data_IF_911407239032
#
_entry.id   IF_911407239032
#
_cell.length_a   1.000
_cell.length_b   1.000
_cell.length_c   1.000
_cell.angle_alpha   90.00
_cell.angle_beta   90.00
_cell.angle_gamma   90.00
#
_symmetry.space_group_name_H-M   'P 1'
#
loop_
_entity.id
_entity.type
_entity.pdbx_description
1 polymer ?
#
# COMPACT_ATOMS: atom_id res chain seq x y z
N UNK A 1 50.87 -61.88 24.70
CA UNK A 1 51.52 -60.45 24.82
C UNK A 1 50.48 -59.69 23.41
N UNK A 2 49.48 -59.08 23.59
CA UNK A 2 48.53 -58.67 22.74
C UNK A 2 47.67 -57.33 23.43
N UNK A 3 48.28 -56.04 23.33
CA UNK A 3 47.55 -54.95 23.52
C UNK A 3 46.39 -54.41 22.70
N UNK A 4 45.01 -54.25 22.97
CA UNK A 4 43.92 -53.86 23.04
C UNK A 4 44.03 -52.61 23.05
N UNK A 5 44.11 -50.98 22.36
CA UNK A 5 43.75 -49.78 22.89
C UNK A 5 42.35 -49.87 22.52
N UNK A 6 41.61 -49.17 23.84
CA UNK A 6 40.25 -48.86 24.15
C UNK A 6 40.01 -47.55 23.84
N UNK A 7 39.37 -47.12 22.48
CA UNK A 7 39.33 -45.25 22.49
C UNK A 7 37.88 -45.40 23.15
N UNK A 8 38.04 -44.05 24.02
CA UNK A 8 37.18 -43.89 24.73
C UNK A 8 36.22 -42.26 23.90
N UNK A 9 34.82 -42.73 23.89
CA UNK A 9 34.21 -41.64 23.01
C UNK A 9 33.91 -40.36 24.06
N UNK A 10 34.34 -39.29 24.10
CA UNK A 10 34.36 -38.17 24.78
C UNK A 10 33.02 -37.21 23.56
N UNK A 11 31.97 -37.08 24.65
CA UNK A 11 30.78 -36.48 23.59
C UNK A 11 31.43 -34.95 23.61
N UNK A 12 30.81 -35.11 22.05
CA UNK A 12 30.82 -33.34 21.19
C UNK A 12 29.97 -32.26 22.42
N UNK A 13 30.03 -31.09 22.91
CA UNK A 13 29.15 -29.91 22.85
C UNK A 13 28.94 -29.55 22.11
N UNK A 14 27.78 -29.41 21.77
CA UNK A 14 27.26 -28.02 20.66
C UNK A 14 27.25 -27.45 21.00
N UNK A 15 28.24 -26.11 20.59
CA UNK A 15 27.38 -25.09 21.08
C UNK A 15 26.40 -24.14 20.25
N UNK A 16 25.64 -23.87 20.60
CA UNK A 16 24.56 -23.16 20.53
C UNK A 16 25.23 -21.96 19.65
N UNK A 17 25.16 -21.62 18.62
CA UNK A 17 25.69 -20.81 17.76
C UNK A 17 24.41 -19.48 17.62
N UNK A 18 24.26 -18.95 18.99
CA UNK A 18 23.25 -17.80 18.54
C UNK A 18 23.58 -17.12 17.40
N UNK A 19 22.90 -17.07 16.51
CA UNK A 19 22.35 -16.29 15.36
C UNK A 19 21.49 -15.43 15.35
N UNK A 20 22.41 -14.33 16.44
CA UNK A 20 21.67 -12.71 16.14
C UNK A 20 22.04 -12.23 15.42
N UNK A 21 21.38 -12.59 14.12
CA UNK A 21 21.74 -11.23 12.79
C UNK A 21 21.44 -9.96 13.56
N UNK A 22 22.48 -9.15 12.91
CA UNK A 22 22.84 -7.96 13.48
C UNK A 22 21.04 -7.24 12.96
N UNK A 23 20.10 -7.19 13.49
CA UNK A 23 19.21 -6.59 13.10
C UNK A 23 19.20 -5.39 13.24
N UNK A 24 18.55 -4.52 12.18
CA UNK A 24 18.98 -2.86 12.23
C UNK A 24 17.88 -2.49 13.09
N UNK A 25 18.37 -0.86 13.70
CA UNK A 25 17.34 -0.59 14.64
C UNK A 25 15.99 -0.01 13.54
N UNK A 26 16.31 -0.06 12.27
CA UNK A 26 15.25 0.14 11.44
C UNK A 26 14.24 -0.69 11.75
N UNK A 27 14.44 -2.24 11.54
CA UNK A 27 13.76 -3.05 11.83
C UNK A 27 12.71 -3.21 12.49
N UNK A 28 11.92 -2.38 12.71
CA UNK A 28 10.47 -2.13 13.92
C UNK A 28 9.62 -3.01 14.02
N UNK A 29 9.18 -3.51 15.12
CA UNK A 29 8.50 -5.04 15.53
C UNK A 29 7.22 -5.03 14.22
N UNK A 30 6.56 -4.36 14.00
CA UNK A 30 5.81 -3.49 12.56
C UNK A 30 6.35 -4.21 11.43
N UNK A 31 7.55 -4.28 11.03
CA UNK A 31 8.46 -4.72 10.13
C UNK A 31 8.97 -6.35 10.01
N UNK A 32 9.40 -6.48 10.95
CA UNK A 32 9.88 -7.70 11.72
C UNK A 32 9.01 -9.03 10.98
N UNK A 33 7.67 -8.64 11.84
CA UNK A 33 6.99 -9.57 11.06
C UNK A 33 6.26 -9.57 9.59
N UNK A 34 7.15 -9.26 8.63
CA UNK A 34 7.37 -8.83 7.40
C UNK A 34 8.12 -9.57 6.76
N UNK A 35 7.83 -10.55 5.69
CA UNK A 35 9.22 -11.73 5.33
C UNK A 35 9.78 -10.26 4.42
N UNK A 36 11.35 -10.54 4.22
CA UNK A 36 12.01 -9.51 3.71
C UNK A 36 11.88 -7.89 3.41
N UNK A 37 11.29 -7.69 4.36
CA UNK A 37 11.15 -5.95 4.67
C UNK A 37 12.32 -5.29 4.25
N UNK A 38 12.18 -4.24 3.47
CA UNK A 38 13.45 -3.07 3.13
C UNK A 38 13.95 -2.40 4.15
N UNK A 39 13.08 -2.19 5.44
CA UNK A 39 13.59 -1.82 6.50
C UNK A 39 14.63 -2.60 7.35
N UNK A 40 14.18 -3.94 7.34
CA UNK A 40 15.16 -4.87 7.81
C UNK A 40 16.45 -5.09 7.07
N UNK A 41 16.53 -4.42 5.61
CA UNK A 41 18.23 -4.31 5.49
C UNK A 41 19.70 -4.46 6.24
N UNK A 42 20.47 -4.61 5.97
CA UNK A 42 21.94 -3.90 6.56
C UNK A 42 22.02 -2.59 5.16
N UNK A 43 22.54 -1.40 5.92
CA UNK A 43 22.70 -0.81 5.10
C UNK A 43 23.75 -0.80 4.11
N UNK A 44 24.46 -0.77 3.43
CA UNK A 44 25.70 -0.68 2.79
C UNK A 44 26.94 0.42 3.11
N UNK A 45 28.31 -0.12 3.74
CA UNK A 45 29.33 0.69 3.74
C UNK A 45 30.00 1.27 2.58
N UNK A 46 29.01 1.64 1.38
CA UNK A 46 29.29 2.18 0.30
C UNK A 46 28.78 3.54 0.13
N UNK A 47 27.47 3.99 1.37
CA UNK A 47 26.97 5.43 1.25
C UNK A 47 28.09 6.33 1.63
N UNK A 48 27.85 7.44 0.80
CA UNK A 48 28.72 8.26 1.34
C UNK A 48 28.08 9.32 1.70
N UNK A 49 26.99 10.05 1.04
CA UNK A 49 26.15 11.11 1.80
C UNK A 49 24.13 9.76 1.76
N UNK A 50 23.73 10.54 2.04
CA UNK A 50 22.45 10.15 1.75
C UNK A 50 20.99 11.12 2.50
N UNK A 51 19.70 11.23 2.33
CA UNK A 51 18.84 11.52 2.89
C UNK A 51 18.41 12.99 1.71
N UNK A 52 17.07 12.68 1.35
CA UNK A 52 16.31 14.00 0.52
C UNK A 52 16.31 15.74 1.13
N UNK A 53 16.75 16.37 1.05
CA UNK A 53 16.47 17.68 1.78
C UNK A 53 15.11 18.65 1.23
N UNK A 54 14.78 19.29 2.13
CA UNK A 54 13.03 20.04 1.80
C UNK A 54 13.18 20.64 0.22
N UNK A 55 14.02 21.61 0.14
CA UNK A 55 14.48 21.91 -1.19
C UNK A 55 14.30 20.92 -2.39
N UNK A 56 14.62 19.92 -2.53
CA UNK A 56 14.30 18.52 -3.29
C UNK A 56 12.80 17.68 -3.19
N UNK A 57 11.87 17.44 -2.32
CA UNK A 57 10.97 17.40 -1.60
C UNK A 57 10.31 18.13 -2.50
N UNK A 58 10.48 19.37 -2.51
CA UNK A 58 9.84 20.32 -3.15
C UNK A 58 9.28 20.13 -4.61
N UNK A 59 10.80 19.85 -4.95
CA UNK A 59 11.41 19.88 -6.36
C UNK A 59 10.29 18.14 -6.94
N UNK A 60 10.62 17.04 -6.28
CA UNK A 60 9.53 16.55 -6.23
C UNK A 60 8.30 16.20 -6.30
N UNK A 61 7.56 17.07 -5.17
CA UNK A 61 5.91 17.30 -5.07
C UNK A 61 5.46 18.14 -6.33
N UNK A 62 6.26 19.49 -6.40
CA UNK A 62 6.01 20.20 -7.64
C UNK A 62 6.04 19.74 -9.61
N UNK A 63 6.90 18.95 -9.26
CA UNK A 63 7.33 17.96 -10.41
C UNK A 63 5.98 17.21 -11.11
N UNK A 64 5.62 16.27 -9.88
CA UNK A 64 4.81 15.54 -9.98
C UNK A 64 3.77 16.25 -10.21
N UNK A 65 3.24 17.26 -9.12
CA UNK A 65 2.03 18.02 -9.21
C UNK A 65 1.82 18.22 -10.58
N UNK A 66 2.39 18.90 -11.01
CA UNK A 66 2.40 20.30 -12.51
C UNK A 66 2.22 19.04 -13.58
N UNK A 67 2.89 17.69 -13.84
CA UNK A 67 3.08 16.88 -14.95
C UNK A 67 1.51 16.26 -15.01
N UNK A 68 0.90 16.12 -13.72
CA UNK A 68 -0.41 15.65 -12.80
C UNK A 68 -1.53 16.09 -13.50
N UNK A 69 -1.33 17.53 -13.35
CA UNK A 69 -2.31 18.64 -13.64
C UNK A 69 -2.25 18.75 -15.47
N UNK A 70 -1.56 18.30 -16.48
CA UNK A 70 -1.46 18.55 -17.32
C UNK A 70 -1.39 17.59 -18.48
N UNK A 71 -1.91 16.88 -17.56
CA UNK A 71 -1.82 15.13 -18.76
C UNK A 71 -2.68 15.19 -19.82
N UNK A 72 -2.50 14.27 -20.96
CA UNK A 72 -3.34 14.13 -21.96
C UNK A 72 -3.32 12.73 -22.45
N UNK A 73 -4.71 12.61 -22.49
CA UNK A 73 -6.15 13.04 -22.54
C UNK A 73 -6.27 13.55 -20.97
N UNK A 74 -6.42 14.67 -21.05
CA UNK A 74 -7.57 15.11 -19.78
C UNK A 74 -8.19 14.03 -18.95
N UNK A 75 -7.72 14.28 -17.47
CA UNK A 75 -8.12 13.23 -16.15
C UNK A 75 -9.18 14.52 -15.52
N UNK A 76 -9.98 13.55 -15.51
CA UNK A 76 -11.26 13.83 -14.56
C UNK A 76 -10.79 13.64 -12.69
N UNK A 77 -10.06 12.84 -12.46
CA UNK A 77 -9.72 12.31 -10.86
C UNK A 77 -8.71 12.58 -10.35
N UNK A 78 -7.52 13.22 -11.01
CA UNK A 78 -6.08 13.19 -10.48
C UNK A 78 -6.11 13.91 -9.34
N UNK A 79 -5.93 13.54 -8.60
CA UNK A 79 -5.57 14.16 -6.74
C UNK A 79 -3.90 14.44 -7.34
N UNK A 80 -4.24 15.79 -6.44
CA UNK A 80 -2.58 16.40 -6.10
C UNK A 80 -1.70 15.60 -5.08
N UNK A 81 -0.40 15.09 -5.21
CA UNK A 81 -0.10 14.06 -4.44
C UNK A 81 0.83 14.80 -3.82
N UNK A 82 1.48 14.82 -2.33
CA UNK A 82 1.52 15.18 -1.04
C UNK A 82 2.46 14.20 -0.21
N UNK A 83 3.93 14.78 -0.15
CA UNK A 83 4.63 14.46 0.60
C UNK A 83 4.70 13.43 1.76
N UNK A 84 5.26 12.37 2.19
CA UNK A 84 5.37 11.57 3.02
C UNK A 84 6.53 10.70 3.77
N UNK A 85 6.34 10.95 4.92
CA UNK A 85 7.84 11.09 5.89
C UNK A 85 7.88 9.34 5.68
N UNK A 86 6.45 8.49 6.40
CA UNK A 86 7.12 7.04 6.29
C UNK A 86 7.44 6.68 5.03
N UNK A 87 6.60 6.85 4.12
CA UNK A 87 7.16 6.06 3.07
C UNK A 87 8.52 6.76 2.17
N UNK A 88 9.10 8.02 2.84
CA UNK A 88 10.54 8.29 2.45
C UNK A 88 11.14 7.43 3.13
N UNK A 89 10.69 6.98 4.93
CA UNK A 89 11.80 6.28 5.52
C UNK A 89 12.51 4.66 4.65
N UNK A 90 11.09 4.31 3.78
CA UNK A 90 11.15 3.11 3.62
C UNK A 90 12.19 3.23 2.33
N UNK A 91 11.72 4.07 1.15
CA UNK A 91 12.53 4.78 0.14
C UNK A 91 13.84 5.03 0.10
N UNK A 92 14.20 5.37 1.22
CA UNK A 92 15.68 5.97 1.69
C UNK A 92 16.21 4.57 2.02
N UNK A 93 15.71 3.62 2.80
CA UNK A 93 16.97 2.51 3.44
C UNK A 93 17.03 1.17 1.92
N UNK A 94 15.84 1.79 0.97
CA UNK A 94 16.10 1.28 -0.16
C UNK A 94 16.94 1.79 -1.17
N UNK A 95 17.30 3.07 -1.16
CA UNK A 95 18.92 3.91 -1.51
C UNK A 95 19.86 3.61 -0.87
N UNK A 96 20.14 3.55 0.56
CA UNK A 96 21.10 3.10 0.94
C UNK A 96 21.62 1.75 1.05
N UNK A 97 20.96 1.14 0.04
CA UNK A 97 21.81 -0.65 -0.79
C UNK A 97 22.69 0.01 -1.75
N UNK A 98 22.90 1.01 -1.98
CA UNK A 98 23.68 1.58 -3.35
C UNK A 98 23.44 0.75 -4.61
N UNK A 99 22.29 0.11 -4.57
CA UNK A 99 21.98 -0.87 -6.43
C UNK A 99 20.86 -0.25 -6.67
N UNK A 100 20.32 -0.68 -8.23
CA UNK A 100 19.08 -0.31 -8.84
C UNK A 100 18.18 -1.82 -8.67
N UNK A 101 17.72 -1.95 -7.80
CA UNK A 101 16.67 -2.91 -8.03
C UNK A 101 15.33 -3.05 -7.09
N UNK A 102 14.18 -2.94 -7.62
CA UNK A 102 13.26 -3.32 -6.87
C UNK A 102 13.11 -4.22 -5.46
N UNK A 103 13.20 -3.71 -4.46
CA UNK A 103 12.46 -4.51 -3.11
C UNK A 103 11.78 -5.75 -2.87
N UNK A 104 11.37 -6.50 -2.34
CA UNK A 104 10.41 -7.44 -2.25
C UNK A 104 9.36 -6.55 -1.61
N UNK A 105 9.46 -6.08 -0.59
CA UNK A 105 8.47 -5.68 0.52
C UNK A 105 8.75 -4.35 1.10
N UNK A 106 7.77 -3.61 0.67
CA UNK A 106 8.22 -2.20 1.40
C UNK A 106 6.73 -1.50 1.63
N UNK A 107 5.83 -3.26 2.55
CA UNK A 107 4.26 -2.45 2.93
C UNK A 107 5.17 -1.61 4.19
N UNK A 108 3.61 -0.31 4.20
CA UNK A 108 3.46 0.11 5.93
C UNK A 108 2.36 -0.60 6.31
N UNK A 109 2.69 -1.06 7.33
CA UNK A 109 1.23 -1.97 7.62
C UNK A 109 0.21 -0.59 8.39
N UNK A 110 0.24 0.40 8.30
CA UNK A 110 -0.66 1.34 8.63
C UNK A 110 -1.47 1.91 7.51
N UNK A 111 -1.15 1.59 6.44
CA UNK A 111 -1.70 2.17 5.15
C UNK A 111 -2.62 1.06 4.71
N UNK A 112 -2.16 -0.30 4.87
CA UNK A 112 -3.24 -1.31 4.38
C UNK A 112 -2.95 -1.44 2.78
N UNK A 113 -2.33 -0.87 2.10
CA UNK A 113 -1.96 -1.04 0.59
C UNK A 113 -1.03 -1.52 0.03
N UNK A 114 -0.83 -1.84 -0.95
CA UNK A 114 0.34 -2.08 -1.96
C UNK A 114 0.91 -0.76 -2.06
N UNK A 115 2.42 -0.74 -2.01
CA UNK A 115 2.99 0.41 -2.39
C UNK A 115 4.28 0.31 -3.28
N UNK A 116 3.91 1.44 -4.55
CA UNK A 116 4.44 1.72 -5.80
C UNK A 116 5.57 2.27 -5.96
N UNK A 117 6.34 1.76 -6.80
CA UNK A 117 8.25 2.45 -6.78
C UNK A 117 8.34 3.08 -7.71
N UNK A 118 9.42 4.13 -7.70
CA UNK A 118 10.26 4.48 -9.38
C UNK A 118 11.49 4.34 -9.00
N UNK A 119 12.45 4.13 -9.53
CA UNK A 119 13.78 4.03 -9.08
C UNK A 119 14.54 4.94 -10.17
N UNK A 120 15.60 5.17 -10.04
CA UNK A 120 16.79 5.86 -10.78
C UNK A 120 17.91 6.14 -10.43
N UNK A 121 19.09 5.88 -11.65
CA UNK A 121 20.24 6.16 -10.75
C UNK A 121 21.22 6.84 -11.88
N UNK A 122 22.22 7.77 -10.96
CA UNK A 122 22.94 8.83 -11.80
C UNK A 122 22.21 10.00 -12.37
N UNK A 123 21.14 10.10 -12.23
CA UNK A 123 20.82 11.32 -12.86
C UNK A 123 20.65 12.72 -12.72
N UNK A 124 22.34 12.91 -12.08
CA UNK A 124 22.88 14.26 -11.18
C UNK A 124 21.57 14.86 -10.16
N UNK A 125 20.69 15.10 -10.30
CA UNK A 125 19.71 15.62 -9.44
C UNK A 125 18.46 14.89 -9.66
N UNK A 126 17.80 15.42 -8.57
CA UNK A 126 16.03 15.06 -8.63
C UNK A 126 15.35 15.63 -9.53
N UNK A 127 15.56 16.63 -9.84
CA UNK A 127 14.80 17.42 -10.46
C UNK A 127 15.01 16.14 -12.32
N UNK A 128 16.61 15.82 -12.27
CA UNK A 128 16.48 14.93 -13.83
C UNK A 128 16.11 13.72 -13.56
N UNK A 129 15.93 13.19 -11.99
CA UNK A 129 15.04 11.66 -12.40
C UNK A 129 14.01 12.11 -12.59
N UNK A 130 12.90 12.99 -11.79
CA UNK A 130 12.02 12.96 -12.32
C UNK A 130 11.55 13.45 -13.89
N UNK A 131 12.09 14.11 -14.42
CA UNK A 131 11.77 14.49 -15.46
C UNK A 131 12.19 12.90 -16.18
N UNK A 132 13.18 12.10 -16.52
CA UNK A 132 13.77 10.96 -16.40
C UNK A 132 12.47 10.07 -16.84
N UNK A 133 11.94 9.84 -15.77
CA UNK A 133 10.68 8.82 -15.40
C UNK A 133 9.60 9.94 -16.02
N UNK A 134 9.18 10.94 -16.41
CA UNK A 134 8.09 11.53 -17.18
C UNK A 134 8.46 11.47 -18.75
N UNK A 135 10.07 11.83 -18.69
CA UNK A 135 9.42 11.37 -20.41
C UNK A 135 9.47 9.92 -21.09
N UNK A 136 9.12 8.70 -20.17
CA UNK A 136 8.15 7.67 -21.09
C UNK A 136 7.03 8.23 -21.55
N UNK A 137 6.47 9.19 -20.93
CA UNK A 137 4.71 9.93 -21.53
C UNK A 137 5.23 9.73 -23.05
N UNK A 138 6.43 9.78 -24.01
CA UNK A 138 6.79 9.83 -25.25
C UNK A 138 6.54 8.86 -25.68
N UNK A 139 6.54 7.36 -25.31
CA UNK A 139 5.98 6.16 -25.52
C UNK A 139 4.58 5.69 -24.92
N UNK A 140 3.88 6.75 -24.08
CA UNK A 140 2.29 6.30 -23.46
C UNK A 140 1.76 6.49 -24.66
N UNK A 141 1.04 5.30 -24.40
CA UNK A 141 -0.30 5.83 -25.34
C UNK A 141 -1.77 5.51 -24.75
N UNK A 142 -2.34 6.24 -24.08
CA UNK A 142 -3.48 6.21 -23.07
C UNK A 142 -4.79 4.88 -24.24
N UNK A 143 -5.25 4.44 -23.04
CA UNK A 143 -5.96 3.04 -23.31
C UNK A 143 -5.37 1.87 -24.23
N UNK A 144 -4.54 2.16 -24.53
CA UNK A 144 -3.62 1.12 -25.44
C UNK A 144 -2.49 0.48 -24.68
N UNK A 145 -2.71 -1.34 -25.24
CA UNK A 145 -1.60 -2.68 -24.25
C UNK A 145 0.06 -1.86 -25.24
N UNK A 146 1.23 -1.62 -24.18
CA UNK A 146 2.49 -1.15 -24.80
C UNK A 146 2.89 -2.34 -25.96
N UNK A 147 2.92 -3.80 -25.48
CA UNK A 147 3.03 -4.67 -26.27
C UNK A 147 3.17 -5.02 -27.69
N UNK A 148 1.61 -4.26 -28.07
CA UNK A 148 1.05 -3.93 -29.01
C UNK A 148 1.83 -2.95 -30.31
N UNK A 149 2.60 -2.28 -29.47
CA UNK A 149 3.11 -0.60 -30.31
C UNK A 149 4.64 -0.77 -29.59
N UNK A 150 4.77 -1.06 -28.82
CA UNK A 150 6.36 -0.86 -28.19
C UNK A 150 7.25 -2.12 -28.68
N UNK A 151 8.55 -2.43 -29.26
CA UNK A 151 9.49 -3.11 -29.29
C UNK A 151 9.96 -4.01 -28.05
N UNK A 152 10.03 -5.01 -28.07
CA UNK A 152 10.94 -5.58 -27.12
C UNK A 152 10.39 -6.01 -25.79
N UNK A 153 11.08 -7.38 -25.37
CA UNK A 153 10.34 -7.74 -23.79
C UNK A 153 9.79 -7.18 -22.79
N UNK A 154 10.16 -6.04 -22.87
CA UNK A 154 10.21 -5.22 -21.92
C UNK A 154 9.44 -3.78 -22.33
N UNK A 155 7.96 -4.28 -22.62
CA UNK A 155 7.44 -3.00 -23.55
C UNK A 155 6.55 -1.92 -22.10
N UNK A 156 6.40 -3.18 -21.01
CA UNK A 156 5.76 -2.42 -19.56
C UNK A 156 6.74 -1.32 -18.78
N UNK A 157 7.93 -1.70 -19.30
CA UNK A 157 8.77 -1.48 -18.42
C UNK A 157 9.83 0.22 -19.04
N UNK A 158 9.42 -0.04 -20.46
CA UNK A 158 9.63 1.24 -21.11
C UNK A 158 8.27 2.71 -20.48
N UNK A 159 7.24 2.52 -19.97
CA UNK A 159 6.42 3.59 -19.53
C UNK A 159 5.65 3.32 -18.51
N UNK A 160 6.62 2.31 -17.40
CA UNK A 160 5.83 2.05 -16.17
C UNK A 160 6.16 3.51 -15.01
N UNK A 161 7.56 4.15 -15.12
CA UNK A 161 7.45 4.79 -14.16
C UNK A 161 6.97 6.27 -14.68
N UNK A 162 6.28 6.56 -15.80
CA UNK A 162 5.69 7.76 -16.25
C UNK A 162 3.91 7.08 -15.58
N UNK A 163 3.66 6.22 -16.14
CA UNK A 163 2.05 5.34 -15.61
C UNK A 163 2.27 5.79 -13.95
N UNK A 164 3.13 5.34 -13.31
CA UNK A 164 3.13 5.79 -12.12
C UNK A 164 3.08 6.71 -11.57
N UNK A 165 3.58 7.93 -12.06
CA UNK A 165 3.81 8.89 -11.53
C UNK A 165 2.32 9.93 -11.85
N UNK A 166 1.30 9.41 -12.88
CA UNK A 166 0.12 9.75 -13.15
C UNK A 166 -1.11 8.69 -12.79
N UNK A 167 -0.76 7.97 -11.86
CA UNK A 167 -2.03 7.07 -11.43
C UNK A 167 -2.81 7.90 -10.55
N UNK A 168 -4.08 7.96 -10.89
CA UNK A 168 -5.33 8.29 -9.98
C UNK A 168 -5.10 7.99 -8.44
N UNK A 169 -4.68 6.37 -8.10
CA UNK A 169 -4.61 5.63 -6.90
C UNK A 169 -3.59 6.55 -6.20
N UNK A 170 -2.91 7.04 -6.40
CA UNK A 170 -1.19 7.91 -5.38
C UNK A 170 -2.00 9.50 -5.44
N UNK A 171 -1.99 9.60 -4.34
CA UNK A 171 -2.23 11.00 -3.26
C UNK A 171 -1.02 11.02 -2.55
N UNK A 172 0.01 10.16 -2.29
CA UNK A 172 1.03 10.02 -1.50
C UNK A 172 2.75 10.13 -2.13
N UNK A 173 3.33 10.28 -2.09
CA UNK A 173 4.68 10.64 -2.25
C UNK A 173 6.14 10.14 -1.37
N UNK A 174 6.88 9.68 -1.19
CA UNK A 174 8.09 9.62 -0.39
C UNK A 174 9.10 9.16 -0.63
N UNK A 175 10.42 10.14 -0.65
CA UNK A 175 11.67 9.51 -2.00
C UNK A 175 12.68 9.68 -0.76
N UNK A 176 13.79 8.60 -1.58
CA UNK A 176 14.90 8.39 -0.58
C UNK A 176 16.07 8.40 -1.71
N UNK A 177 17.38 9.41 -1.19
CA UNK A 177 18.47 9.50 -2.43
C UNK A 177 20.00 8.42 -0.98
N UNK A 178 20.86 8.11 -1.84
CA UNK A 178 21.93 7.83 -1.78
C UNK A 178 22.81 8.30 -2.44
N UNK A 179 24.37 8.61 -1.95
CA UNK A 179 25.35 9.01 -2.74
C UNK A 179 26.67 8.04 -2.57
N UNK A 180 26.65 7.02 -3.44
CA UNK A 180 27.51 5.71 -2.53
C UNK A 180 28.38 5.89 -3.54
N UNK A 181 29.64 5.23 -3.46
CA UNK A 181 30.97 5.23 -3.41
C UNK A 181 30.77 3.41 -5.08
N UNK A 182 31.29 3.40 -5.89
CA UNK A 182 31.07 2.37 -6.52
C UNK A 182 31.60 1.33 -5.99
N UNK A 183 31.12 0.14 -6.54
CA UNK A 183 31.99 -1.19 -5.91
C UNK A 183 33.30 -1.16 -6.31
N UNK A 184 33.89 -1.95 -5.46
CA UNK A 184 35.51 -2.64 -5.53
C UNK A 184 36.01 -2.51 -7.25
N UNK A 185 37.17 -2.12 -7.66
CA UNK A 185 37.63 -2.33 -8.93
C UNK A 185 36.68 -1.29 -10.11
N UNK A 186 35.90 -0.32 -9.72
CA UNK A 186 35.57 0.66 -10.23
C UNK A 186 35.76 2.30 -9.57
N UNK A 187 35.60 2.85 -10.29
CA UNK A 187 36.06 4.72 -9.99
C UNK A 187 34.62 5.18 -9.78
N UNK A 188 34.75 6.61 -9.17
CA UNK A 188 33.73 6.97 -9.11
C UNK A 188 32.18 7.01 -7.99
N UNK A 189 31.27 7.35 -8.71
CA UNK A 189 30.02 7.76 -7.61
C UNK A 189 28.89 7.76 -8.50
N UNK A 190 28.01 6.89 -7.47
CA UNK A 190 26.44 6.86 -8.14
C UNK A 190 25.43 7.26 -7.06
N UNK A 191 24.08 7.87 -7.74
CA UNK A 191 23.48 8.46 -7.32
C UNK A 191 22.24 7.86 -7.55
N UNK A 192 21.83 7.19 -6.15
CA UNK A 192 20.21 6.37 -6.66
C UNK A 192 19.08 7.14 -5.71
N UNK A 193 18.21 6.99 -6.78
CA UNK A 193 16.65 7.96 -6.48
C UNK A 193 15.12 7.27 -5.91
N UNK A 194 14.79 7.28 -5.37
CA UNK A 194 13.97 5.96 -4.89
C UNK A 194 13.00 6.52 -4.44
N UNK A 195 11.30 6.94 -5.41
CA UNK A 195 10.57 7.43 -4.44
C UNK A 195 9.16 5.67 -4.20
N UNK A 196 8.35 5.87 -3.41
CA UNK A 196 7.22 4.80 -2.61
C UNK A 196 6.49 5.44 -3.34
N UNK A 197 5.28 4.95 -3.39
CA UNK A 197 3.82 5.86 -3.62
C UNK A 197 2.97 4.88 -2.98
N UNK A 198 1.87 5.97 -1.94
CA UNK A 198 0.69 5.60 -1.05
C UNK A 198 -0.08 4.75 -2.37
N UNK A 199 0.03 3.90 -3.23
CA UNK A 199 -0.63 2.33 -4.21
C UNK A 199 0.16 1.72 -4.71
N UNK A 200 0.33 0.79 -5.08
CA UNK A 200 1.04 0.04 -6.20
C UNK A 200 0.15 0.53 -7.64
N UNK A 201 1.20 0.26 -8.56
CA UNK A 201 0.69 0.60 -9.80
C UNK A 201 -0.65 -0.89 -10.69
N UNK A 202 -1.83 -0.70 -11.02
CA UNK A 202 -2.89 -1.38 -11.63
C UNK A 202 -3.36 -0.11 -12.63
N UNK A 203 -3.51 -0.93 -13.55
CA UNK A 203 -4.37 -0.90 -14.80
C UNK A 203 -3.64 0.03 -15.45
N UNK A 204 -2.11 0.22 -15.47
CA UNK A 204 -1.10 1.00 -15.87
C UNK A 204 -1.74 1.62 -17.90
N UNK A 205 -2.59 1.00 -18.35
CA UNK A 205 -2.86 1.00 -19.85
C UNK A 205 -4.34 2.10 -19.48
N UNK A 206 -4.53 2.84 -18.30
CA UNK A 206 -5.60 3.58 -17.86
C UNK A 206 -5.26 4.30 -16.49
N UNK A 207 -4.03 4.82 -16.63
CA UNK A 207 -3.79 5.26 -15.23
C UNK A 207 -4.76 6.34 -14.52
N UNK A 208 -5.32 6.70 -14.81
CA UNK A 208 -6.67 7.92 -14.87
C UNK A 208 -8.22 7.55 -15.66
N UNK A 209 -8.65 8.17 -15.27
CA UNK A 209 -10.10 8.71 -15.70
C UNK A 209 -10.45 9.54 -16.77
N UNK A 210 -10.08 9.74 -17.92
CA UNK A 210 -10.14 10.68 -18.89
C UNK A 210 -11.75 11.25 -19.20
N UNK A 211 -11.67 12.60 -19.04
CA UNK A 211 -13.14 13.57 -19.88
C UNK A 211 -12.42 14.69 -20.78
N UNK A 212 -13.90 15.17 -20.91
CA UNK A 212 -13.88 16.38 -20.95
C UNK A 212 -13.22 17.80 -20.57
N UNK A 213 -13.33 17.80 -18.71
CA UNK A 213 -12.89 18.86 -18.38
C UNK A 213 -12.15 18.33 -17.04
N UNK A 214 -11.34 19.12 -16.69
CA UNK A 214 -10.16 18.41 -15.73
C UNK A 214 -11.17 18.45 -14.43
N UNK A 215 -11.03 17.23 -13.24
CA UNK A 215 -11.83 17.43 -12.36
C UNK A 215 -13.13 17.92 -12.28
N UNK A 216 -13.90 16.91 -13.10
CA UNK A 216 -15.03 16.75 -13.10
C UNK A 216 -15.65 15.74 -12.10
N UNK A 217 -15.13 15.19 -11.85
CA UNK A 217 -15.05 14.35 -10.10
C UNK A 217 -15.00 14.61 -8.93
N UNK A 218 -14.70 15.99 -8.79
CA UNK A 218 -14.06 16.75 -8.10
C UNK A 218 -14.34 17.78 -8.02
N UNK A 219 -15.58 18.45 -8.57
CA UNK A 219 -15.36 20.06 -8.73
C UNK A 219 -15.53 21.18 -7.58
N UNK A 220 -15.70 20.69 -6.85
CA UNK A 220 -15.64 21.33 -5.04
C UNK A 220 -14.15 21.81 -4.93
N UNK A 221 -12.99 20.48 -4.95
CA UNK A 221 -11.74 20.11 -4.75
C UNK A 221 -10.68 20.51 -5.55
N UNK A 222 -11.25 21.68 -7.02
CA UNK A 222 -10.29 21.53 -8.20
C UNK A 222 -9.03 22.57 -7.69
N UNK A 223 -7.88 22.20 -8.42
CA UNK A 223 -6.70 23.42 -7.60
C UNK A 223 -5.96 23.30 -9.33
N UNK A 224 -5.39 23.21 -9.75
CA UNK A 224 -4.62 23.50 -10.79
C UNK A 224 -4.60 22.05 -11.68
N UNK A 225 -5.75 22.12 -12.19
CA UNK A 225 -6.53 20.57 -13.05
C UNK A 225 -6.48 19.68 -12.12
N UNK A 226 -6.26 18.94 -10.66
CA UNK A 226 -6.35 18.50 -9.65
C UNK A 226 -7.35 18.65 -8.55
N UNK A 227 -7.63 17.30 -8.13
CA UNK A 227 -8.23 17.26 -6.87
C UNK A 227 -7.41 17.24 -5.42
N UNK A 228 -7.86 18.04 -4.87
CA UNK A 228 -6.90 18.85 -3.30
C UNK A 228 -8.08 18.39 -2.29
N UNK A 229 -7.78 17.48 -1.63
CA UNK A 229 -8.40 17.07 -0.51
C UNK A 229 -7.50 17.29 1.04
N UNK A 230 -6.41 18.94 0.73
CA UNK A 230 -6.09 19.23 1.55
C UNK A 230 -5.07 18.06 2.59
N UNK A 231 -4.27 16.96 1.42
CA UNK A 231 -3.37 16.03 2.10
C UNK A 231 -4.13 14.68 3.13
N UNK A 232 -5.70 14.48 2.82
CA UNK A 232 -6.52 13.18 3.52
C UNK A 232 -5.96 12.56 3.15
N UNK A 233 -5.58 11.48 4.57
CA UNK A 233 -4.63 10.15 4.15
C UNK A 233 -6.05 8.73 4.25
N UNK A 234 -6.40 8.11 3.62
CA UNK A 234 -7.06 7.01 4.48
C UNK A 234 -6.52 5.73 4.33
N UNK A 235 -6.24 5.56 5.78
CA UNK A 235 -5.28 4.51 6.81
C UNK A 235 -6.13 3.40 6.65
N UNK A 236 -5.44 2.41 6.93
CA UNK A 236 -5.56 1.11 6.83
C UNK A 236 -7.09 0.02 5.59
N UNK A 237 -6.33 0.47 4.06
CA UNK A 237 -7.07 0.85 2.98
C UNK A 237 -8.60 1.61 3.00
N UNK A 238 -8.60 2.27 3.85
CA UNK A 238 -9.91 3.10 3.60
C UNK A 238 -9.54 3.89 1.91
N UNK A 239 -11.26 4.25 1.47
CA UNK A 239 -11.06 5.03 0.09
C UNK A 239 -11.14 6.55 -0.01
N UNK A 240 -10.29 7.19 0.07
CA UNK A 240 -10.58 9.15 -0.32
C UNK A 240 -11.56 8.86 -1.33
N UNK A 241 -12.91 9.59 -0.84
CA UNK A 241 -13.63 10.27 -2.11
C UNK A 241 -13.10 11.27 -2.16
N UNK A 242 -12.76 12.21 -3.79
CA UNK A 242 -12.79 13.08 -4.04
C UNK A 242 -13.06 14.50 -4.07
N UNK A 243 -14.36 14.00 -4.53
CA UNK A 243 -15.62 14.99 -4.40
C UNK A 243 -15.85 15.73 -3.22
N UNK A 244 -15.94 14.76 -1.72
CA UNK A 244 -16.16 15.42 -0.57
C UNK A 244 -14.93 15.19 0.82
N UNK A 245 -13.95 15.19 0.09
CA UNK A 245 -12.70 14.45 0.97
C UNK A 245 -13.23 13.72 2.05
N UNK A 246 -13.52 13.12 1.99
CA UNK A 246 -14.06 11.74 2.92
C UNK A 246 -14.20 10.31 3.27
N UNK A 247 -12.93 10.36 4.31
CA UNK A 247 -12.62 8.34 4.24
C UNK A 247 -14.04 7.72 4.52
N UNK A 248 -14.00 6.93 3.44
CA UNK A 248 -14.87 5.38 3.73
C UNK A 248 -13.79 4.44 3.93
N UNK A 249 -14.22 4.05 5.51
CA UNK A 249 -13.35 3.40 6.81
C UNK A 249 -13.93 1.53 6.13
N UNK A 250 -12.60 0.90 5.95
CA UNK A 250 -12.52 -0.34 5.91
C UNK A 250 -12.61 -1.13 7.06
N UNK A 251 -12.88 -2.07 7.45
CA UNK A 251 -12.66 -3.59 8.49
C UNK A 251 -13.52 -2.64 9.57
N UNK A 252 -12.19 -3.11 10.39
CA UNK A 252 -12.56 -2.75 11.60
C UNK A 252 -12.27 -1.33 12.21
N UNK A 253 -11.96 -0.26 11.21
CA UNK A 253 -11.55 1.15 11.50
C UNK A 253 -12.26 2.08 11.54
N UNK A 254 -12.15 3.43 11.63
CA UNK A 254 -12.98 4.28 11.53
C UNK A 254 -12.78 5.94 12.05
N UNK A 255 -13.36 6.65 11.92
CA UNK A 255 -13.03 7.99 12.39
C UNK A 255 -12.16 8.66 10.97
N UNK A 256 -11.81 10.10 11.25
CA UNK A 256 -12.00 10.65 10.09
C UNK A 256 -10.77 9.86 9.08
N UNK A 257 -9.71 9.88 9.05
CA UNK A 257 -8.38 9.41 8.53
C UNK A 257 -8.42 7.63 8.43
N UNK A 258 -9.80 6.80 9.04
CA UNK A 258 -9.69 5.44 9.34
C UNK A 258 -8.32 4.82 10.37
N UNK A 259 -7.71 5.90 11.13
CA UNK A 259 -7.09 5.49 12.31
C UNK A 259 -7.60 4.97 13.43
N UNK A 260 -8.46 5.22 13.65
CA UNK A 260 -9.34 4.52 15.00
C UNK A 260 -9.57 3.02 14.98
N UNK A 261 -9.42 2.37 15.58
CA UNK A 261 -9.42 1.11 15.85
C UNK A 261 -10.91 1.26 16.25
N UNK A 262 -12.11 0.93 16.01
CA UNK A 262 -13.50 0.24 16.21
C UNK A 262 -13.73 -0.60 16.15
N UNK A 263 -13.26 -1.72 17.11
CA UNK A 263 -12.98 -2.92 17.86
C UNK A 263 -15.14 -3.67 17.91
N UNK A 264 -14.93 -4.87 17.07
CA UNK A 264 -15.94 -4.96 17.02
C UNK A 264 -16.02 -6.93 17.74
N UNK A 265 -17.09 -7.69 18.21
CA UNK A 265 -16.78 -8.79 18.86
C UNK A 265 -16.44 -9.63 17.46
N UNK A 266 -15.83 -10.80 17.96
CA UNK A 266 -15.81 -11.81 16.91
C UNK A 266 -17.05 -12.54 16.63
N UNK A 267 -16.61 -12.39 15.14
CA UNK A 267 -17.93 -13.51 14.64
C UNK A 267 -18.17 -15.25 15.33
N UNK A 268 -19.00 -15.76 14.88
CA UNK A 268 -19.57 -16.56 15.87
C UNK A 268 -18.85 -18.18 15.68
N UNK A 269 -18.14 -18.01 14.58
CA UNK A 269 -17.30 -19.13 14.15
C UNK A 269 -15.88 -19.20 14.30
N UNK A 270 -15.54 -18.32 14.94
CA UNK A 270 -14.19 -17.68 15.40
C UNK A 270 -13.94 -18.64 16.66
N UNK A 271 -14.85 -18.84 17.53
CA UNK A 271 -14.82 -19.87 18.46
C UNK A 271 -13.65 -21.10 18.48
N UNK A 272 -13.46 -21.01 18.83
CA UNK A 272 -11.65 -22.77 19.22
C UNK A 272 -11.25 -22.24 18.06
N UNK A 273 -10.97 -21.45 17.12
CA UNK A 273 -10.37 -21.73 16.29
C UNK A 273 -8.86 -21.41 16.52
N UNK A 274 -7.67 -21.50 15.90
CA UNK A 274 -6.66 -21.81 16.45
C UNK A 274 -5.63 -20.10 15.82
N UNK A 275 -5.43 -19.40 16.51
CA UNK A 275 -4.71 -18.03 16.57
C UNK A 275 -3.65 -17.89 15.30
N UNK A 276 -3.00 -19.24 14.84
CA UNK A 276 -2.34 -18.96 13.44
C UNK A 276 -2.77 -18.96 12.41
N UNK A 277 -4.79 -19.03 12.01
CA UNK A 277 -5.23 -18.84 11.25
C UNK A 277 -5.36 -17.29 11.23
N UNK A 278 -4.88 -16.28 12.13
CA UNK A 278 -4.82 -15.03 11.72
C UNK A 278 -3.21 -14.56 10.99
N UNK A 279 -2.52 -15.10 11.08
CA UNK A 279 -1.49 -15.30 9.72
C UNK A 279 -1.53 -15.37 8.21
N UNK A 280 -2.36 -16.89 8.91
CA UNK A 280 -3.08 -17.34 7.51
C UNK A 280 -3.55 -16.73 6.10
N UNK A 281 -4.96 -16.33 7.13
CA UNK A 281 -5.86 -16.09 6.38
C UNK A 281 -6.21 -14.60 6.29
N UNK A 282 -6.15 -13.73 5.34
CA UNK A 282 -6.66 -12.32 5.45
C UNK A 282 -7.60 -11.52 6.03
N UNK A 283 -8.66 -12.05 6.22
CA UNK A 283 -10.20 -12.03 6.93
C UNK A 283 -9.83 -12.32 8.05
N UNK A 284 -9.52 -13.12 8.67
CA UNK A 284 -9.32 -13.55 10.04
C UNK A 284 -9.38 -12.32 11.19
N UNK A 285 -8.24 -11.40 10.79
CA UNK A 285 -7.84 -10.50 11.95
C UNK A 285 -9.25 -9.26 11.86
N UNK A 286 -9.70 -9.54 11.29
CA UNK A 286 -11.42 -8.35 10.73
C UNK A 286 -12.74 -9.23 11.62
N UNK A 287 -12.18 -10.33 11.25
CA UNK A 287 -13.84 -10.81 11.50
C UNK A 287 -13.79 -11.53 12.88
N UNK A 288 -12.63 -11.73 13.67
CA UNK A 288 -11.96 -12.50 14.55
C UNK A 288 -11.07 -11.35 15.15
N UNK A 289 -10.99 -10.31 15.46
CA UNK A 289 -10.34 -9.05 15.83
C UNK A 289 -9.47 -9.52 17.43
N UNK A 290 -10.65 -10.21 18.46
CA UNK A 290 -10.80 -10.57 19.91
C UNK A 290 -9.51 -11.92 19.51
N UNK A 291 -9.85 -12.76 18.47
CA UNK A 291 -9.08 -13.97 18.66
C UNK A 291 -7.49 -13.91 18.09
N UNK A 292 -7.51 -12.58 17.22
CA UNK A 292 -6.43 -12.50 16.59
C UNK A 292 -5.74 -11.00 17.53
N UNK A 293 -5.73 -10.99 18.49
CA UNK A 293 -5.22 -9.89 19.52
C UNK A 293 -5.09 -8.48 18.40
N UNK A 294 -6.43 -8.08 17.73
CA UNK A 294 -6.05 -6.57 17.48
C UNK A 294 -7.35 -5.89 18.26
N UNK A 295 -8.18 -6.30 19.30
CA UNK A 295 -9.10 -6.00 19.98
C UNK A 295 -9.14 -7.05 21.48
N UNK A 296 -9.11 -5.69 22.21
CA UNK A 296 -9.87 -6.70 23.83
C UNK A 296 -10.77 -7.24 23.76
N UNK A 297 -10.92 -8.47 24.68
CA UNK A 297 -12.39 -8.68 25.14
C UNK A 297 -13.31 -7.89 25.77
N UNK A 298 -12.61 -7.24 26.22
CA UNK A 298 -12.92 -5.92 26.99
C UNK A 298 -13.68 -4.79 26.83
N UNK A 299 -13.52 -4.25 25.52
CA UNK A 299 -13.90 -2.96 24.71
C UNK A 299 -14.67 -3.41 23.43
N UNK A 300 -15.07 -4.41 23.13
CA UNK A 300 -16.63 -4.38 22.43
C UNK A 300 -17.63 -4.48 23.12
N UNK A 301 -18.25 -3.59 22.20
CA UNK A 301 -19.46 -2.62 22.95
C UNK A 301 -20.15 -3.48 22.37
N UNK A 302 -21.67 -4.35 23.63
CA UNK A 302 -22.55 -4.95 23.85
C UNK A 302 -23.06 -4.66 21.96
N UNK A 303 -24.10 -5.50 21.46
CA UNK A 303 -24.53 -5.36 20.21
C UNK A 303 -26.24 -5.28 21.12
N UNK A 304 -26.42 -4.17 20.59
CA UNK A 304 -27.90 -3.78 21.36
C UNK A 304 -28.94 -4.87 21.00
N UNK A 305 -28.96 -5.04 22.31
CA UNK A 305 -30.28 -6.26 22.68
C UNK A 305 -31.51 -5.79 22.22
N UNK A 306 -31.92 -6.56 21.06
CA UNK A 306 -33.30 -6.41 20.43
C UNK A 306 -34.34 -7.14 21.44
N UNK A 307 -34.81 -6.26 22.44
CA UNK A 307 -35.91 -7.21 23.28
C UNK A 307 -36.94 -7.22 22.58
N UNK A 308 -37.08 -8.31 21.97
CA UNK A 308 -38.46 -8.56 21.17
C UNK A 308 -39.51 -8.57 22.33
N UNK A 309 -40.58 -7.65 21.94
CA UNK A 309 -41.54 -7.15 23.30
C UNK A 309 -42.90 -8.10 22.26
N UNK A 310 -43.04 -9.39 23.40
CA UNK A 310 -44.39 -10.14 22.49
C UNK A 310 -45.71 -9.25 23.03
N UNK A 311 -46.28 -8.76 21.95
CA UNK A 311 -47.68 -8.25 21.81
C UNK A 311 -48.18 -9.54 21.92
N UNK A 312 -49.71 -9.48 23.08
CA UNK A 312 -49.96 -10.69 23.18
C UNK A 312 -50.96 -10.88 21.98
N UNK A 313 -51.33 -11.47 21.56
CA UNK A 313 -52.55 -12.44 20.86
C UNK A 313 -54.18 -12.35 20.82
N UNK A 314 -54.59 -11.15 20.28
CA UNK A 314 -55.89 -11.18 20.55
C UNK A 314 -56.99 -12.03 19.62
N UNK A 315 -57.36 -13.04 19.50
CA UNK A 315 -58.06 -13.62 19.01
C UNK A 315 -59.38 -12.56 18.51
N UNK A 316 -60.18 -12.59 17.01
CA UNK A 316 -61.25 -12.43 16.79
C UNK A 316 -61.37 -13.48 15.84
N UNK A 317 -62.31 -14.16 15.97
CA UNK A 317 -63.65 -14.92 15.30
C UNK A 317 -64.59 -14.09 14.85
N UNK A 318 -64.56 -14.03 13.29
CA UNK A 318 -65.73 -13.92 12.43
C UNK A 318 -65.89 -14.87 10.94
N UNK A 319 -66.51 -15.13 10.81
CA UNK A 319 -66.79 -16.05 9.28
C UNK A 319 -67.77 -15.65 8.57
N UNK A 320 -68.01 -15.27 7.23
CA UNK A 320 -68.69 -15.54 6.31
C UNK A 320 -67.87 -15.37 4.65
N UNK A 321 -67.55 -16.86 4.39
CA UNK A 321 -69.07 -17.16 3.18
C UNK A 321 -69.05 -16.40 1.73
N UNK A 322 -68.72 -17.55 0.78
CA UNK A 322 -68.75 -16.95 -0.96
C UNK A 322 -68.04 -15.75 -1.53
N UNK A 323 -67.59 -15.78 -2.46
CA UNK A 323 -68.11 -16.85 -4.09
C UNK A 323 -66.95 -16.74 -4.76
N UNK A 324 -67.16 -17.92 -5.99
CA UNK A 324 -66.90 -18.51 -6.69
C UNK A 324 -66.24 -17.43 -8.06
N UNK A 325 -65.22 -17.86 -8.93
CA UNK A 325 -65.35 -17.09 -9.97
C UNK A 325 -64.12 -17.41 -10.74
N UNK A 326 -64.51 -18.56 -11.76
CA UNK A 326 -62.70 -18.65 -12.80
C UNK A 326 -62.82 -18.01 -13.60
N UNK A 327 -61.96 -16.82 -14.29
CA UNK A 327 -61.34 -17.23 -15.94
C UNK A 327 -59.98 -16.72 -16.73
N UNK A 328 -59.49 -17.18 -17.41
CA UNK A 328 -58.73 -17.67 -18.08
C UNK A 328 -57.89 -16.42 -18.44
N UNK A 329 -56.46 -16.28 -18.92
CA UNK A 329 -55.78 -16.69 -20.44
C UNK A 329 -55.93 -15.63 -21.47
N UNK A 330 -54.72 -15.61 -21.45
CA UNK A 330 -54.20 -14.96 -22.96
C UNK A 330 -54.22 -13.34 -23.38
N UNK A 331 -53.51 -12.40 -23.10
CA UNK A 331 -52.66 -11.87 -24.54
C UNK A 331 -51.65 -11.89 -24.11
#
# INVERSE_FOLDING_TARGET
>A
MFCFIIFSVSNAQSGEGDSSQNVPSTCRPEFAELDSHTMCMNDSDRVESFGVSDADKKVIVDFHNKVRGQVEPKATNLAAVIYDENLAEVAQKLAMQCRLFHDKNRKLPSYGVSIGQNLAAGDGSWAKAVDGWFKESLLFKYGQIPKDYLPGPNAWGKIGHYTMMVSDRVHRVGCGYSYCRQPEGKKGHVRYYVCNYAKGQHGAVRPYINGTERCSDCPDSCKDGLCDCKGKLCLHAGSLDLNTCTCTCKRIYSGEDCSVLSCKPDKWWCKNKDPARCKMYSNYPYDCPVLCGKCNATTTTPPPTTTTTSAPATQDDTRSANDDSSSKLVS
#
